data_IF_518636955615
#
_entry.id   IF_518636955615
#
_cell.length_a   1.000
_cell.length_b   1.000
_cell.length_c   1.000
_cell.angle_alpha   90.00
_cell.angle_beta   90.00
_cell.angle_gamma   90.00
#
_symmetry.space_group_name_H-M   'P 1'
#
loop_
_entity.id
_entity.type
_entity.pdbx_description
1 polymer ?
#
# COMPACT_ATOMS: atom_id res chain seq x y z
N UNK A 1 -10.78 6.90 1.34
CA UNK A 1 -10.39 7.18 -0.23
C UNK A 1 -11.38 5.81 -0.96
N UNK A 2 -11.49 5.05 -0.69
CA UNK A 2 -11.95 3.90 -1.61
C UNK A 2 -13.84 4.48 -1.98
N UNK A 3 -14.61 5.21 -1.30
CA UNK A 3 -15.85 6.07 -1.55
C UNK A 3 -15.48 7.07 -2.42
N UNK A 4 -14.35 7.90 -2.22
CA UNK A 4 -13.99 9.18 -3.18
C UNK A 4 -13.84 8.23 -4.65
N UNK A 5 -12.95 7.64 -4.62
CA UNK A 5 -12.83 7.04 -5.90
C UNK A 5 -14.09 6.15 -6.84
N UNK A 6 -14.63 5.81 -5.86
CA UNK A 6 -16.52 5.51 -6.51
C UNK A 6 -16.74 6.45 -6.90
N UNK A 7 -17.17 7.81 -6.21
CA UNK A 7 -17.96 9.10 -6.13
C UNK A 7 -17.69 8.78 -7.73
N UNK A 8 -16.20 8.93 -7.76
CA UNK A 8 -15.37 9.57 -9.31
C UNK A 8 -15.63 8.71 -10.42
N UNK A 9 -16.40 7.60 -10.42
CA UNK A 9 -17.04 6.55 -11.25
C UNK A 9 -16.07 5.68 -11.38
N UNK A 10 -15.36 5.60 -10.25
CA UNK A 10 -14.39 4.57 -10.58
C UNK A 10 -15.09 2.92 -10.24
N UNK A 11 -14.76 1.89 -10.60
CA UNK A 11 -15.05 0.68 -10.12
C UNK A 11 -14.23 0.27 -9.01
N UNK A 12 -14.20 0.01 -8.04
CA UNK A 12 -13.56 0.09 -6.86
C UNK A 12 -13.44 -1.20 -6.04
N UNK A 13 -12.75 -2.40 -6.02
CA UNK A 13 -12.59 -3.42 -5.14
C UNK A 13 -11.83 -3.41 -3.90
N UNK A 14 -12.33 -3.44 -2.90
CA UNK A 14 -11.24 -2.85 -1.64
C UNK A 14 -11.17 -4.42 -1.04
N UNK A 15 -10.21 -4.58 -0.61
CA UNK A 15 -9.79 -5.77 -0.08
C UNK A 15 -8.56 -6.07 1.59
N UNK A 16 -9.07 -6.89 2.74
CA UNK A 16 -8.40 -6.87 3.69
C UNK A 16 -8.42 -8.05 4.04
N UNK A 17 -7.65 -8.44 4.64
CA UNK A 17 -7.65 -9.57 5.70
C UNK A 17 -8.29 -9.59 6.99
N UNK A 18 -8.61 -8.52 7.31
CA UNK A 18 -9.36 -8.06 8.81
C UNK A 18 -11.00 -8.30 8.29
N UNK A 19 -11.96 -9.98 8.76
CA UNK A 19 -13.02 -9.57 8.37
C UNK A 19 -14.17 -8.02 8.95
N UNK A 20 -13.51 -7.72 10.65
CA UNK A 20 -14.22 -6.65 11.00
C UNK A 20 -13.76 -5.61 9.94
N UNK A 21 -12.90 -5.06 9.36
CA UNK A 21 -12.67 -4.07 8.95
C UNK A 21 -13.42 -3.76 7.70
N UNK A 22 -13.41 -4.95 6.94
CA UNK A 22 -14.37 -4.85 5.83
C UNK A 22 -16.10 -4.59 6.31
N UNK A 23 -16.64 -5.69 7.14
CA UNK A 23 -17.67 -5.27 7.85
C UNK A 23 -18.26 -4.17 8.31
N UNK A 24 -17.18 -3.35 8.70
CA UNK A 24 -17.28 -1.74 8.50
C UNK A 24 -16.84 -1.10 7.46
N UNK A 25 -16.08 -1.12 6.50
CA UNK A 25 -16.61 -0.38 5.08
C UNK A 25 -17.95 -1.08 4.62
N UNK A 26 -18.21 -2.02 4.39
CA UNK A 26 -19.22 -2.28 3.97
C UNK A 26 -20.79 -1.32 4.72
N UNK A 27 -20.61 -1.44 6.29
CA UNK A 27 -22.33 -0.57 6.78
C UNK A 27 -22.02 0.75 6.79
N UNK A 28 -20.65 1.69 6.04
CA UNK A 28 -20.20 2.79 5.68
C UNK A 28 -20.39 2.90 4.09
N UNK A 29 -20.92 1.73 3.61
CA UNK A 29 -20.59 2.17 1.84
C UNK A 29 -22.30 2.75 1.94
N UNK A 30 -22.26 4.24 0.57
CA UNK A 30 -23.54 4.67 0.93
C UNK A 30 -24.28 4.03 -0.29
N UNK A 31 -25.49 3.81 0.00
CA UNK A 31 -26.30 3.10 -1.04
C UNK A 31 -26.36 3.59 -2.64
N UNK A 32 -26.09 5.09 -2.82
CA UNK A 32 -25.32 5.26 -4.24
C UNK A 32 -24.11 4.77 -5.20
N UNK A 33 -23.26 4.23 -4.09
CA UNK A 33 -22.27 3.75 -4.57
C UNK A 33 -21.75 2.01 -4.73
N UNK A 34 -23.28 1.11 -4.36
CA UNK A 34 -23.03 0.02 -4.37
C UNK A 34 -22.97 -0.51 -5.72
N UNK A 35 -23.20 -0.21 -6.57
CA UNK A 35 -22.78 -0.69 -7.67
C UNK A 35 -20.93 -0.18 -7.83
N UNK A 36 -20.27 0.48 -7.56
CA UNK A 36 -19.52 1.19 -8.30
C UNK A 36 -18.24 0.60 -7.08
N UNK A 37 -18.83 -0.53 -5.51
CA UNK A 37 -17.82 -0.27 -4.60
C UNK A 37 -17.94 -1.42 -4.29
N UNK A 38 -17.30 -2.47 -4.39
CA UNK A 38 -17.37 -4.00 -3.29
C UNK A 38 -16.17 -4.10 -2.22
N UNK A 39 -16.56 -4.53 -0.99
CA UNK A 39 -15.15 -5.08 -0.14
C UNK A 39 -15.76 -6.08 -0.11
N UNK A 40 -14.08 -6.76 0.13
CA UNK A 40 -13.99 -8.55 0.41
C UNK A 40 -12.92 -8.54 1.43
N UNK A 41 -13.15 -9.64 2.09
CA UNK A 41 -12.11 -10.38 3.33
C UNK A 41 -11.32 -10.96 2.49
N UNK A 42 -10.32 -10.74 2.08
CA UNK A 42 -9.10 -11.69 1.46
C UNK A 42 -7.77 -11.27 1.18
N UNK A 43 -6.79 -11.93 1.04
CA UNK A 43 -5.15 -11.86 1.03
C UNK A 43 -5.00 -11.15 -0.79
N UNK A 44 -4.37 -10.00 -0.34
CA UNK A 44 -3.91 -9.44 -1.53
C UNK A 44 -3.37 -10.24 -2.39
N UNK A 45 -2.61 -10.94 -1.82
CA UNK A 45 -1.73 -12.06 -2.97
C UNK A 45 -2.48 -12.87 -3.64
N UNK A 46 -3.52 -13.14 -3.40
CA UNK A 46 -4.30 -14.18 -4.13
C UNK A 46 -4.96 -13.10 -5.44
N UNK A 47 -5.13 -14.14 -6.81
CA UNK A 47 -5.78 -13.86 -7.58
C UNK A 47 -7.56 -12.87 -7.83
N UNK A 48 -7.23 -11.45 -7.35
CA UNK A 48 -8.71 -11.21 -7.89
C UNK A 48 -9.14 -10.47 -9.52
N UNK A 49 -8.75 -11.28 -10.08
CA UNK A 49 -8.42 -10.52 -12.13
C UNK A 49 -7.75 -9.30 -11.94
N UNK A 50 -7.93 -8.81 -13.05
CA UNK A 50 -7.29 -7.49 -13.53
C UNK A 50 -7.40 -5.98 -13.25
N UNK A 51 -6.63 -5.21 -13.10
CA UNK A 51 -7.49 -3.89 -12.47
C UNK A 51 -6.55 -2.80 -13.71
N UNK A 52 -6.75 -1.67 -14.03
CA UNK A 52 -6.34 -0.59 -14.05
C UNK A 52 -5.21 0.37 -13.44
N UNK A 53 -5.31 0.29 -12.08
CA UNK A 53 -4.54 0.69 -10.92
C UNK A 53 -5.15 -0.23 -9.88
N UNK A 54 -3.83 -0.60 -9.03
CA UNK A 54 -3.79 -1.28 -7.88
C UNK A 54 -3.30 -0.25 -7.03
N UNK A 55 -4.04 0.18 -5.98
CA UNK A 55 -3.23 0.85 -4.67
C UNK A 55 -3.04 0.40 -3.26
N UNK A 56 -2.01 0.64 -2.72
CA UNK A 56 -1.77 -0.15 -1.27
C UNK A 56 -0.98 1.48 -0.52
N UNK A 57 -2.07 1.50 0.04
CA UNK A 57 -2.15 2.54 0.96
C UNK A 57 -1.41 2.29 2.49
N UNK A 58 -0.88 2.22 3.06
CA UNK A 58 0.31 2.05 4.57
C UNK A 58 0.07 0.43 4.33
N UNK A 59 0.01 -0.32 3.43
CA UNK A 59 0.00 -1.80 3.81
C UNK A 59 1.49 -2.44 3.04
N UNK A 60 2.60 -1.51 2.73
CA UNK A 60 3.69 -2.22 3.00
C UNK A 60 4.73 -2.19 3.83
N UNK A 61 4.19 -1.03 4.36
CA UNK A 61 5.09 -0.92 5.53
C UNK A 61 5.34 -2.21 6.76
N UNK A 62 4.75 -2.77 6.43
CA UNK A 62 5.27 -3.72 7.82
C UNK A 62 5.91 -5.10 6.90
N UNK A 63 6.21 -4.87 5.77
CA UNK A 63 7.06 -5.79 5.12
C UNK A 63 8.34 -5.75 4.75
N UNK A 64 9.30 -7.04 5.11
CA UNK A 64 10.53 -6.50 4.52
C UNK A 64 10.80 -6.04 3.34
N UNK A 65 11.88 -5.49 2.82
CA UNK A 65 12.38 -5.10 1.24
C UNK A 65 12.01 -6.16 0.40
N UNK A 66 12.23 -7.34 0.74
CA UNK A 66 12.28 -8.75 -0.46
C UNK A 66 10.81 -9.11 -0.59
N UNK A 67 10.07 -9.15 0.54
CA UNK A 67 9.04 -9.21 0.37
C UNK A 67 8.14 -8.37 -0.28
N UNK A 68 8.25 -7.02 -0.18
CA UNK A 68 7.54 -5.42 -0.46
C UNK A 68 7.72 -5.76 -2.40
N UNK A 69 9.42 -6.19 -2.55
CA UNK A 69 8.93 -6.66 -4.04
C UNK A 69 8.40 -7.67 -4.77
N UNK A 70 8.60 -8.58 -3.62
CA UNK A 70 7.66 -9.72 -4.12
C UNK A 70 6.03 -9.92 -4.44
N UNK A 71 5.60 -8.62 -3.65
CA UNK A 71 4.50 -8.27 -3.79
C UNK A 71 4.30 -7.63 -4.86
N UNK A 72 4.49 -6.63 -5.34
CA UNK A 72 4.72 -5.79 -6.12
C UNK A 72 4.85 -6.13 -7.54
N UNK A 73 6.15 -6.87 -7.94
CA UNK A 73 5.93 -8.35 -8.81
C UNK A 73 4.83 -9.24 -9.18
N UNK A 74 3.73 -9.55 -8.09
CA UNK A 74 2.82 -10.25 -8.24
C UNK A 74 1.75 -9.83 -8.62
N UNK A 75 1.51 -8.50 -8.13
CA UNK A 75 0.36 -7.41 -8.54
C UNK A 75 0.46 -7.10 -9.68
N UNK A 76 1.74 -6.77 -10.24
CA UNK A 76 2.31 -6.51 -11.95
C UNK A 76 1.63 -7.26 -12.63
N UNK A 77 1.93 -8.72 -12.64
CA UNK A 77 0.83 -9.24 -13.48
C UNK A 77 -0.28 -9.18 -13.74
N UNK A 78 -1.25 -8.43 -12.38
CA UNK A 78 -2.67 -8.61 -12.94
C UNK A 78 -2.81 -7.06 -12.88
N UNK A 79 -1.99 -6.06 -13.28
CA UNK A 79 -2.11 -4.68 -13.07
C UNK A 79 -2.12 -4.26 -14.98
N UNK A 80 -2.81 -3.36 -15.15
CA UNK A 80 -2.57 -3.02 -16.62
C UNK A 80 -1.92 -1.59 -16.95
N UNK A 81 -2.13 -0.38 -15.75
CA UNK A 81 -1.28 0.52 -15.95
C UNK A 81 -0.77 1.34 -14.98
N UNK A 82 -1.02 1.21 -13.56
CA UNK A 82 -0.01 1.94 -12.53
C UNK A 82 -0.31 0.59 -10.99
N UNK A 83 0.53 0.53 -10.46
CA UNK A 83 0.50 0.04 -8.52
C UNK A 83 0.79 1.84 -8.15
N UNK A 84 -0.01 2.31 -7.22
CA UNK A 84 0.10 3.80 -6.48
C UNK A 84 0.56 2.52 -4.86
N UNK A 85 1.46 3.16 -4.05
CA UNK A 85 1.80 2.13 -3.22
C UNK A 85 2.58 3.29 -2.12
N UNK A 86 2.18 3.62 -0.47
CA UNK A 86 3.36 4.00 0.12
C UNK A 86 4.76 3.56 1.10
N UNK A 87 5.69 4.00 1.46
CA UNK A 87 6.64 3.13 1.85
C UNK A 87 6.99 4.38 3.53
N UNK A 88 7.16 4.07 4.03
CA UNK A 88 8.02 4.30 5.19
C UNK A 88 9.59 4.63 5.00
N UNK A 89 9.83 5.87 4.97
CA UNK A 89 11.70 6.16 4.82
C UNK A 89 12.52 5.78 6.45
N UNK A 90 13.49 4.94 5.50
CA UNK A 90 14.04 4.38 6.86
C UNK A 90 14.55 5.33 7.97
N UNK A 91 14.88 6.35 7.66
CA UNK A 91 14.95 7.53 8.44
C UNK A 91 14.55 8.12 9.73
N UNK A 92 12.72 7.78 9.20
CA UNK A 92 11.54 8.32 10.42
C UNK A 92 11.23 6.92 11.60
N UNK A 93 11.74 5.75 11.39
CA UNK A 93 11.78 5.08 11.85
C UNK A 93 12.39 5.04 13.33
N UNK A 94 13.82 5.91 13.15
CA UNK A 94 14.46 5.66 14.41
C UNK A 94 13.99 6.83 15.87
N UNK A 95 13.27 7.79 14.78
CA UNK A 95 13.09 9.22 15.81
C UNK A 95 11.08 8.52 16.63
N UNK A 96 11.15 7.28 15.57
CA UNK A 96 9.48 6.47 15.96
C UNK A 96 10.19 5.86 16.95
N UNK A 97 10.46 4.88 16.99
CA UNK A 97 11.27 4.09 17.79
C UNK A 97 11.62 4.78 19.08
N UNK A 98 12.41 6.17 19.46
CA UNK A 98 12.68 6.20 20.63
C UNK A 98 11.87 6.87 20.64
N UNK A 99 10.67 7.15 20.19
CA UNK A 99 9.44 8.15 20.97
C UNK A 99 8.48 7.05 21.47
N UNK A 100 8.09 6.20 20.73
CA UNK A 100 7.11 4.69 21.35
C UNK A 100 7.87 4.21 22.07
N UNK A 101 8.93 3.83 21.96
CA UNK A 101 9.57 2.74 23.11
C UNK A 101 9.51 3.41 24.26
N UNK A 102 9.46 4.73 24.84
CA UNK A 102 8.85 5.43 25.81
C UNK A 102 7.36 5.11 26.81
N UNK A 103 7.27 5.21 26.05
CA UNK A 103 5.50 5.51 26.34
C UNK A 103 4.64 4.46 26.45
N UNK A 104 4.97 3.00 26.09
CA UNK A 104 3.88 1.68 26.31
C UNK A 104 4.58 1.25 26.87
N UNK A 105 3.50 0.26 27.62
CA UNK A 105 4.22 -1.30 27.99
C UNK A 105 4.20 -2.10 27.06
N UNK A 106 4.54 -3.42 27.43
CA UNK A 106 5.44 -4.32 26.46
C UNK A 106 3.99 -4.94 25.75
N UNK A 107 2.51 -5.13 26.61
CA UNK A 107 1.52 -5.81 26.33
C UNK A 107 1.17 -5.73 25.30
N UNK A 108 1.02 -4.14 24.36
CA UNK A 108 0.33 -4.05 23.36
C UNK A 108 1.41 -3.85 21.25
N UNK A 109 1.87 -5.05 21.27
CA UNK A 109 2.93 -5.38 20.22
C UNK A 109 1.76 -4.53 18.68
N UNK A 110 1.82 -3.67 18.50
CA UNK A 110 2.44 -3.08 17.01
C UNK A 110 2.99 -3.83 16.32
N UNK A 111 2.41 -3.48 14.93
CA UNK A 111 3.33 -4.68 13.93
C UNK A 111 3.91 -4.25 13.48
N UNK A 112 5.48 -4.93 13.15
CA UNK A 112 6.62 -4.15 13.29
C UNK A 112 6.83 -3.48 12.20
N UNK A 113 6.73 -1.90 11.91
CA UNK A 113 7.17 -1.59 10.37
C UNK A 113 8.45 -1.81 10.42
N UNK A 114 8.34 -2.30 9.11
CA UNK A 114 9.79 -2.03 8.16
C UNK A 114 10.17 -1.17 7.20
N UNK A 115 11.35 -0.23 7.71
CA UNK A 115 11.81 0.77 7.45
C UNK A 115 12.19 0.24 6.03
N UNK A 116 12.04 0.82 4.58
CA UNK A 116 12.80 0.78 3.60
C UNK A 116 13.68 2.37 2.96
N UNK A 117 14.74 2.62 2.63
CA UNK A 117 15.30 3.33 2.02
C UNK A 117 14.51 3.53 0.47
N UNK A 118 13.83 4.76 0.15
CA UNK A 118 13.69 4.73 -0.61
C UNK A 118 13.84 4.86 -2.13
N UNK A 119 15.42 5.71 -1.78
CA UNK A 119 16.04 6.07 -2.74
C UNK A 119 16.39 4.65 -3.19
N UNK A 120 17.03 3.79 -2.30
CA UNK A 120 18.10 2.66 -2.79
C UNK A 120 17.06 1.62 -3.50
N UNK A 121 15.58 1.73 -3.12
CA UNK A 121 14.73 0.81 -3.49
C UNK A 121 14.69 1.15 -4.70
N UNK A 122 14.53 2.31 -5.70
CA UNK A 122 14.01 2.63 -6.76
C UNK A 122 15.87 2.71 -7.20
N UNK A 123 16.68 2.58 -7.01
CA UNK A 123 18.31 2.79 -7.88
C UNK A 123 18.16 0.81 -7.56
N UNK A 124 18.22 0.18 -6.76
CA UNK A 124 18.40 -1.07 -7.12
C UNK A 124 17.40 -1.82 -7.65
N UNK A 125 15.48 -1.46 -7.98
CA UNK A 125 15.03 -2.60 -8.24
C UNK A 125 14.38 -1.75 -9.58
N UNK A 126 14.74 -0.90 -10.05
CA UNK A 126 14.52 0.05 -11.34
C UNK A 126 14.82 -0.77 -12.84
N UNK A 127 15.67 -0.91 -12.55
CA UNK A 127 16.32 -1.99 -13.88
C UNK A 127 15.91 -3.26 -13.68
N UNK A 128 15.55 -3.91 -12.68
CA UNK A 128 14.62 -5.38 -12.30
C UNK A 128 12.95 -4.78 -12.93
N UNK A 129 12.62 -4.08 -12.70
CA UNK A 129 11.29 -4.24 -12.34
C UNK A 129 10.94 -3.66 -14.30
N UNK A 130 11.57 -2.56 -14.68
CA UNK A 130 11.86 -2.20 -16.62
C UNK A 130 12.03 -3.72 -17.00
N UNK A 131 12.88 -4.43 -17.10
CA UNK A 131 13.35 -5.71 -17.79
C UNK A 131 12.29 -6.96 -17.84
N UNK A 132 12.10 -6.66 -16.74
CA UNK A 132 11.00 -8.50 -16.32
C UNK A 132 9.98 -7.60 -16.57
N UNK A 133 9.40 -6.76 -16.39
CA UNK A 133 7.63 -6.14 -16.29
C UNK A 133 7.63 -4.80 -17.25
N UNK A 134 8.44 -4.66 -18.04
CA UNK A 134 8.36 -3.39 -18.76
C UNK A 134 7.53 -2.60 -17.65
N UNK A 135 8.25 -2.29 -16.63
CA UNK A 135 7.50 -1.30 -15.85
C UNK A 135 8.60 -0.19 -14.75
N UNK A 136 8.25 1.10 -15.30
CA UNK A 136 9.00 2.04 -14.45
C UNK A 136 8.47 2.23 -12.98
N UNK A 137 9.73 2.52 -12.04
CA UNK A 137 9.57 2.71 -10.71
C UNK A 137 9.82 4.32 -10.04
N UNK A 138 9.20 5.31 -9.89
CA UNK A 138 9.30 6.62 -9.77
C UNK A 138 8.74 6.66 -7.76
N UNK A 139 8.92 8.48 -7.53
CA UNK A 139 8.49 8.49 -6.42
C UNK A 139 7.60 9.81 -6.76
N UNK A 140 6.75 10.18 -6.22
CA UNK A 140 5.42 11.25 -6.80
C UNK A 140 5.76 12.08 -5.75
N UNK A 141 5.31 11.93 -4.48
CA UNK A 141 5.78 12.58 -3.69
C UNK A 141 6.20 12.42 -2.46
N UNK A 142 6.12 12.87 -1.19
CA UNK A 142 6.70 13.05 -0.22
C UNK A 142 5.76 14.10 0.96
N UNK A 143 5.26 13.36 1.93
CA UNK A 143 4.32 13.77 2.97
C UNK A 143 5.40 13.43 4.44
N UNK A 144 5.59 14.63 5.19
CA UNK A 144 6.30 14.49 6.11
C UNK A 144 5.05 15.73 6.91
N UNK A 145 5.22 15.32 8.16
CA UNK A 145 4.76 15.93 9.72
C UNK A 145 5.58 15.64 10.50
N UNK A 146 4.98 16.11 11.80
CA UNK A 146 6.00 16.31 13.03
C UNK A 146 6.36 14.26 13.39
N UNK A 147 4.56 13.62 13.44
CA UNK A 147 4.49 12.25 14.08
C UNK A 147 4.53 11.37 12.89
N UNK A 148 4.92 11.53 11.30
CA UNK A 148 4.11 11.05 10.58
C UNK A 148 4.90 11.46 9.20
N UNK A 149 5.84 10.34 8.63
CA UNK A 149 6.89 10.22 7.17
C UNK A 149 6.44 9.48 6.52
N UNK A 150 5.42 9.80 5.07
CA UNK A 150 5.39 8.46 4.20
C UNK A 150 5.73 9.12 2.98
N UNK A 151 6.47 8.44 1.78
CA UNK A 151 6.39 8.37 0.61
C UNK A 151 5.70 8.15 -0.15
N UNK A 152 5.35 8.69 -1.35
CA UNK A 152 4.45 7.58 -2.06
C UNK A 152 4.79 7.60 -3.63
N UNK A 153 5.00 5.91 -4.36
CA UNK A 153 5.58 5.43 -5.01
C UNK A 153 4.18 5.61 -6.16
N UNK A 154 5.01 5.40 -7.42
CA UNK A 154 4.19 4.85 -8.22
C UNK A 154 5.57 3.70 -9.02
N UNK A 155 4.59 2.04 -9.81
CA UNK A 155 4.94 1.43 -10.60
C UNK A 155 4.25 1.34 -11.69
N UNK A 156 4.67 2.06 -13.61
CA UNK A 156 3.92 2.18 -14.51
C UNK A 156 4.22 1.38 -15.38
N UNK A 157 3.19 0.91 -15.91
CA UNK A 157 3.46 -0.01 -17.19
C UNK A 157 3.75 0.67 -18.38
#
# INVERSE_FOLDING_TARGET
>A
FSFELALRGANVLGIDISSNLIEIAKKRLPKNLKENAEFITSDMMQNHGSFDYIILMDSLIHYPEKDTVNILENLLKNTNEKILFTLVPSNFILTLKLMVGRLFPKSDRSPTLSPLNTKSFIEIYRDKFEREYNATVSSISKVSDFFYTSEFLELRK
#
